data_IF_634822638677
#
_entry.id   IF_634822638677
#
_cell.length_a   1.000
_cell.length_b   1.000
_cell.length_c   1.000
_cell.angle_alpha   90.00
_cell.angle_beta   90.00
_cell.angle_gamma   90.00
#
_symmetry.space_group_name_H-M   'P 1'
#
loop_
_entity.id
_entity.type
_entity.pdbx_description
1 polymer ?
#
# COMPACT_ATOMS: atom_id res chain seq x y z
N UNK A 1 19.55 5.28 6.86
CA UNK A 1 19.59 3.57 6.38
C UNK A 1 19.07 2.49 5.24
N UNK A 2 20.08 2.70 4.08
CA UNK A 2 19.53 2.30 2.80
C UNK A 2 19.41 0.86 3.62
N UNK A 3 18.31 0.36 3.08
CA UNK A 3 17.89 -1.17 3.56
C UNK A 3 17.61 -1.76 2.04
N UNK A 4 19.24 -1.78 1.55
CA UNK A 4 19.34 -2.27 -0.18
C UNK A 4 18.98 -3.88 0.61
N UNK A 5 17.88 -4.65 0.20
CA UNK A 5 18.33 -6.22 -0.08
C UNK A 5 19.26 -6.09 -1.63
N UNK A 6 20.48 -7.04 -1.14
CA UNK A 6 21.59 -7.42 -1.91
C UNK A 6 21.77 -7.05 -3.49
N UNK A 7 20.00 -7.10 -3.95
CA UNK A 7 20.16 -6.78 -5.57
C UNK A 7 19.27 -5.75 -5.25
N UNK A 8 19.17 -4.99 -6.92
CA UNK A 8 18.26 -4.08 -7.08
C UNK A 8 17.00 -4.58 -7.71
N UNK A 9 15.97 -4.97 -7.78
CA UNK A 9 14.90 -5.43 -8.41
C UNK A 9 14.26 -4.69 -9.80
N UNK A 10 14.87 -5.02 -10.61
CA UNK A 10 14.82 -3.67 -12.32
C UNK A 10 14.16 -4.63 -13.42
N UNK A 11 13.09 -5.38 -12.67
CA UNK A 11 12.16 -6.29 -13.35
C UNK A 11 11.57 -5.03 -14.17
N UNK A 12 10.12 -5.34 -15.01
CA UNK A 12 8.92 -4.47 -15.31
C UNK A 12 8.05 -4.99 -14.66
N UNK A 13 7.91 -5.33 -13.72
CA UNK A 13 7.14 -6.03 -12.83
C UNK A 13 7.25 -7.88 -12.75
N UNK A 14 6.82 -8.11 -10.97
CA UNK A 14 7.04 -7.55 -9.56
C UNK A 14 8.27 -6.64 -9.90
N UNK A 15 8.29 -5.17 -9.25
CA UNK A 15 9.56 -4.41 -8.90
C UNK A 15 9.53 -4.39 -7.37
N UNK A 16 10.04 -4.07 -7.01
CA UNK A 16 11.05 -3.16 -5.50
C UNK A 16 9.55 -2.56 -5.19
N UNK A 17 8.95 -3.40 -3.86
CA UNK A 17 8.36 -2.59 -2.23
C UNK A 17 9.09 -1.68 -2.21
N UNK A 18 8.63 -0.39 -2.34
CA UNK A 18 9.05 1.05 -1.11
C UNK A 18 9.09 0.26 0.03
N UNK A 19 9.94 0.57 1.13
CA UNK A 19 9.97 0.47 2.45
C UNK A 19 8.94 0.62 3.41
N UNK A 20 7.66 1.97 2.97
CA UNK A 20 7.13 2.30 3.89
C UNK A 20 5.91 1.20 3.77
N UNK A 21 6.02 1.08 2.46
CA UNK A 21 4.66 0.22 1.84
C UNK A 21 4.62 -1.25 2.91
N UNK A 22 6.16 -2.01 3.18
CA UNK A 22 6.83 -2.71 3.65
C UNK A 22 6.54 -3.19 4.93
N UNK A 23 6.50 -1.80 5.82
CA UNK A 23 6.38 -1.57 6.83
C UNK A 23 4.69 -1.46 6.87
N UNK A 24 4.05 -1.14 6.58
CA UNK A 24 2.72 -0.88 6.23
C UNK A 24 1.99 -2.58 6.07
N UNK A 25 2.28 -3.24 5.50
CA UNK A 25 2.27 -4.80 5.28
C UNK A 25 2.18 -5.56 6.42
N UNK A 26 3.00 -5.29 7.43
CA UNK A 26 3.58 -5.86 8.39
C UNK A 26 2.73 -5.46 9.72
N UNK A 27 2.21 -4.35 9.54
CA UNK A 27 0.73 -4.20 10.78
C UNK A 27 -0.05 -5.01 10.86
N UNK A 28 -0.44 -5.46 12.11
CA UNK A 28 -2.17 -6.21 12.28
C UNK A 28 -2.72 -5.56 11.60
N UNK A 29 -3.39 -6.42 11.09
CA UNK A 29 -5.00 -6.20 9.77
C UNK A 29 -6.00 -6.87 10.05
N UNK A 30 -7.42 -6.37 10.28
CA UNK A 30 -8.37 -7.25 10.64
C UNK A 30 -9.06 -7.48 9.15
N UNK A 31 -10.01 -8.71 9.76
CA UNK A 31 -10.72 -9.39 8.14
C UNK A 31 -11.47 -8.24 7.88
N UNK A 32 -11.59 -7.67 6.55
CA UNK A 32 -11.81 -6.62 5.64
C UNK A 32 -13.71 -6.53 5.76
N UNK A 33 -14.42 -7.91 5.36
CA UNK A 33 -15.36 -8.41 5.71
C UNK A 33 -16.22 -8.15 6.97
N UNK A 34 -15.83 -8.57 7.98
CA UNK A 34 -15.67 -8.53 9.93
C UNK A 34 -15.61 -6.97 10.19
N UNK A 35 -15.07 -6.38 9.93
CA UNK A 35 -14.28 -4.85 10.13
C UNK A 35 -15.42 -4.25 9.72
N UNK A 36 -16.09 -3.19 10.21
CA UNK A 36 -17.12 -2.45 10.47
C UNK A 36 -15.91 -0.86 10.15
N UNK A 37 -14.93 -0.90 10.48
CA UNK A 37 -14.51 0.14 10.01
C UNK A 37 -13.37 0.07 8.64
N UNK A 38 -13.28 -1.07 8.38
CA UNK A 38 -12.78 -0.96 7.26
C UNK A 38 -13.55 -0.32 5.96
N UNK A 39 -14.68 -0.58 6.29
CA UNK A 39 -15.21 0.91 4.75
C UNK A 39 -14.64 2.47 4.79
N UNK A 40 -14.42 2.91 6.15
CA UNK A 40 -13.94 4.04 5.72
C UNK A 40 -12.24 4.20 5.01
N UNK A 41 -11.66 3.24 6.02
CA UNK A 41 -10.36 2.76 4.96
C UNK A 41 -10.16 2.86 3.92
N UNK A 42 -11.25 2.03 3.05
CA UNK A 42 -11.51 2.08 1.57
C UNK A 42 -12.19 3.22 0.84
N UNK A 43 -13.26 3.31 1.63
CA UNK A 43 -13.49 4.68 1.82
C UNK A 43 -12.07 6.46 1.00
N UNK A 44 -11.48 5.85 2.20
CA UNK A 44 -10.29 7.16 1.98
C UNK A 44 -9.44 6.87 1.07
N UNK A 45 -9.20 5.84 0.90
CA UNK A 45 -8.60 4.94 -0.29
C UNK A 45 -9.29 5.67 -1.47
N UNK A 46 -10.31 5.62 -1.79
CA UNK A 46 -11.02 5.77 -2.98
C UNK A 46 -10.28 7.06 -3.22
N UNK A 47 -10.80 7.99 -2.35
CA UNK A 47 -10.37 9.89 -2.62
C UNK A 47 -8.82 10.10 -3.43
N UNK A 48 -8.25 9.14 -1.94
CA UNK A 48 -6.60 9.21 -2.40
C UNK A 48 -6.05 8.33 -3.99
N UNK A 49 -7.07 7.88 -4.25
CA UNK A 49 -6.97 7.30 -5.89
C UNK A 49 -7.31 8.36 -6.77
N UNK A 50 -8.55 9.15 -6.59
CA UNK A 50 -9.26 9.97 -7.23
C UNK A 50 -8.30 11.28 -7.07
N UNK A 51 -7.72 11.96 -6.24
CA UNK A 51 -6.45 12.77 -6.32
C UNK A 51 -5.32 12.45 -7.45
N UNK A 52 -5.02 11.41 -7.10
CA UNK A 52 -3.78 10.45 -7.84
C UNK A 52 -4.29 10.56 -9.43
N UNK A 53 -5.20 10.00 -9.51
CA UNK A 53 -5.20 10.12 -11.07
C UNK A 53 -6.19 11.37 -11.63
N UNK A 54 -6.17 12.28 -10.74
CA UNK A 54 -6.93 13.41 -11.25
C UNK A 54 -8.73 13.19 -11.53
N UNK A 55 -8.91 12.69 -11.14
CA UNK A 55 -10.71 12.39 -11.28
C UNK A 55 -11.31 12.79 -9.76
N UNK A 56 -12.85 13.71 -10.19
CA UNK A 56 -13.33 14.17 -8.77
C UNK A 56 -14.32 13.36 -8.44
#
# INVERSE_FOLDING_TARGET
MKVYTDRFILTPGPTEIPHRVRVALIRETSNPDLDPQFLQVYNETRDLLKELIGVR
#
